data_IF_218222142476
#
_entry.id   IF_218222142476
#
_cell.length_a   1.000
_cell.length_b   1.000
_cell.length_c   1.000
_cell.angle_alpha   90.00
_cell.angle_beta   90.00
_cell.angle_gamma   90.00
#
_symmetry.space_group_name_H-M   'P 1'
#
loop_
_entity.id
_entity.type
_entity.pdbx_description
1 polymer ?
#
# COMPACT_ATOMS: atom_id res chain seq x y z
N UNK A 1 -9.17 12.08 -8.91
CA UNK A 1 -8.87 10.81 -8.71
C UNK A 1 -9.33 10.28 -7.87
N UNK A 2 -9.45 9.22 -7.14
CA UNK A 2 -10.35 8.85 -6.49
C UNK A 2 -9.52 7.63 -5.97
N UNK A 3 -8.88 8.10 -4.44
CA UNK A 3 -7.68 7.09 -3.41
C UNK A 3 -8.22 6.45 -2.55
N UNK A 4 -8.95 6.98 -1.69
CA UNK A 4 -8.90 7.23 0.02
C UNK A 4 -10.24 5.73 -0.16
N UNK A 5 -10.84 5.38 -1.44
CA UNK A 5 -11.43 3.95 -1.53
C UNK A 5 -10.66 2.93 -1.65
N UNK A 6 -9.63 2.29 -1.87
CA UNK A 6 -9.12 1.23 -2.48
C UNK A 6 -8.77 0.94 -1.30
N UNK A 7 -8.89 -0.42 -1.31
CA UNK A 7 -8.43 -1.29 -0.37
C UNK A 7 -7.38 -2.15 -0.30
N UNK A 8 -6.59 -2.67 0.52
CA UNK A 8 -5.76 -3.42 0.52
C UNK A 8 -6.02 -4.65 -0.11
N UNK A 9 -4.60 -5.31 -0.92
CA UNK A 9 -4.71 -6.58 -1.33
C UNK A 9 -3.71 -7.80 -1.58
N UNK A 10 -3.96 -8.80 -0.95
CA UNK A 10 -3.05 -9.91 -1.44
C UNK A 10 -3.30 -11.30 -2.88
N UNK A 11 -1.94 -11.74 -2.53
CA UNK A 11 -1.74 -12.99 -3.60
C UNK A 11 -2.33 -14.22 -2.58
N UNK A 12 -3.39 -15.10 -2.91
CA UNK A 12 -4.20 -16.16 -1.96
C UNK A 12 -3.13 -17.04 -2.17
N UNK A 13 -2.54 -17.53 -2.81
CA UNK A 13 -1.14 -18.39 -2.48
C UNK A 13 -0.30 -18.20 -1.79
N UNK A 14 -0.10 -17.00 -1.25
CA UNK A 14 0.77 -16.10 0.33
C UNK A 14 -0.25 -16.32 1.60
N UNK A 15 -1.40 -16.42 1.85
CA UNK A 15 -2.28 -16.35 2.74
C UNK A 15 -1.87 -16.98 3.61
N UNK A 16 -1.50 -18.58 3.36
CA UNK A 16 -1.21 -19.84 4.23
C UNK A 16 -0.08 -19.30 4.83
N UNK A 17 0.55 -18.84 4.40
CA UNK A 17 2.00 -18.83 4.44
C UNK A 17 2.43 -17.23 5.26
N UNK A 18 1.58 -16.58 5.13
CA UNK A 18 1.37 -14.98 5.73
C UNK A 18 0.41 -15.43 7.42
N UNK A 19 -0.06 -16.47 7.18
CA UNK A 19 -0.95 -16.47 8.60
C UNK A 19 -0.40 -17.63 9.66
N UNK A 20 0.28 -18.56 9.11
CA UNK A 20 1.75 -19.72 9.76
C UNK A 20 2.78 -18.49 10.61
N UNK A 21 2.93 -17.50 9.65
CA UNK A 21 4.01 -16.70 10.32
C UNK A 21 3.43 -15.28 11.32
N UNK A 22 2.03 -15.90 11.73
CA UNK A 22 1.45 -14.97 12.54
C UNK A 22 1.04 -13.53 12.20
N UNK A 23 1.12 -13.42 10.85
CA UNK A 23 0.87 -12.31 9.97
C UNK A 23 -0.55 -12.67 9.69
N UNK A 24 -1.10 -11.41 9.50
CA UNK A 24 -2.81 -10.81 8.74
C UNK A 24 -3.80 -11.98 9.94
N UNK A 25 -3.53 -11.73 11.01
CA UNK A 25 -4.35 -12.79 11.91
C UNK A 25 -5.55 -11.50 12.07
N UNK A 26 -6.28 -10.29 11.40
CA UNK A 26 -7.38 -10.00 11.46
C UNK A 26 -7.99 -10.01 9.71
N UNK A 27 -7.21 -10.48 9.05
CA UNK A 27 -7.60 -10.40 7.36
C UNK A 27 -8.69 -11.50 7.16
N UNK A 28 -9.83 -10.55 6.45
CA UNK A 28 -10.91 -11.06 5.72
C UNK A 28 -10.89 -10.78 4.58
N UNK A 29 -12.46 -10.99 3.71
CA UNK A 29 -12.56 -10.43 2.65
C UNK A 29 -13.99 -9.43 2.82
N UNK A 30 -13.76 -9.13 4.28
CA UNK A 30 -14.15 -7.64 4.10
C UNK A 30 -13.70 -6.58 4.13
N UNK A 31 -12.40 -6.57 4.52
CA UNK A 31 -11.16 -5.27 4.46
C UNK A 31 -9.78 -5.59 3.52
N UNK A 32 -9.82 -6.85 2.82
CA UNK A 32 -8.92 -6.60 1.87
C UNK A 32 -9.85 -7.32 0.52
N UNK A 33 -8.74 -7.38 -1.05
CA UNK A 33 -9.03 -7.98 -1.93
C UNK A 33 -8.34 -8.67 -2.10
N UNK A 34 -8.75 -10.15 -2.64
CA UNK A 34 -7.51 -11.43 -2.88
C UNK A 34 -7.29 -11.81 -3.98
N UNK A 35 -6.16 -11.84 -4.63
CA UNK A 35 -6.02 -12.69 -6.23
C UNK A 35 -5.80 -13.92 -5.98
N UNK A 36 -5.86 -14.86 -6.90
CA UNK A 36 -5.14 -16.00 -7.03
C UNK A 36 -4.47 -15.48 -8.59
N UNK A 37 -3.67 -16.51 -8.75
CA UNK A 37 -2.68 -16.46 -9.63
C UNK A 37 -3.29 -17.52 -10.65
N UNK A 38 -4.20 -18.33 -10.66
CA UNK A 38 -4.92 -18.90 -11.53
C UNK A 38 -6.39 -18.51 -11.82
N UNK A 39 -6.72 -17.64 -10.82
CA UNK A 39 -8.15 -17.60 -10.98
C UNK A 39 -9.19 -16.32 -11.17
N UNK A 40 -7.63 -15.59 -10.74
CA UNK A 40 -7.92 -13.57 -10.51
C UNK A 40 -8.68 -13.43 -9.70
N UNK A 41 -9.45 -12.42 -9.43
CA UNK A 41 -10.10 -11.81 -8.15
C UNK A 41 -11.14 -12.65 -7.39
N UNK A 42 -11.27 -13.11 -6.40
CA UNK A 42 -11.88 -13.52 -5.46
C UNK A 42 -13.06 -13.27 -5.21
N UNK A 43 -13.02 -11.89 -4.81
CA UNK A 43 -13.94 -11.04 -4.35
C UNK A 43 -14.33 -10.25 -5.04
N UNK A 44 -14.71 -10.59 -6.62
CA UNK A 44 -15.18 -8.97 -7.36
C UNK A 44 -17.19 -8.57 -6.77
N UNK A 45 -17.36 -6.92 -6.89
CA UNK A 45 -16.36 -6.31 -7.75
C UNK A 45 -15.37 -5.35 -7.30
N UNK A 46 -14.08 -4.87 -7.69
CA UNK A 46 -13.62 -4.14 -7.12
C UNK A 46 -14.54 -2.77 -7.60
N UNK A 47 -13.87 -1.71 -6.79
CA UNK A 47 -14.55 -0.55 -6.44
C UNK A 47 -13.78 0.45 -7.56
N UNK A 48 -12.04 0.01 -8.18
CA UNK A 48 -11.87 0.48 -9.27
C UNK A 48 -11.45 -0.55 -10.06
N UNK A 49 -11.14 -0.59 -11.67
CA UNK A 49 -10.44 -1.43 -12.41
C UNK A 49 -8.89 -1.95 -11.93
N UNK A 50 -8.51 -0.89 -11.45
CA UNK A 50 -7.14 -0.42 -11.25
C UNK A 50 -6.62 -0.28 -9.50
N UNK A 51 -7.74 -0.77 -8.32
CA UNK A 51 -8.24 -0.66 -7.41
C UNK A 51 -6.34 -1.23 -6.81
N UNK A 52 -5.69 -2.22 -6.82
CA UNK A 52 -4.51 -1.86 -6.09
C UNK A 52 -3.30 -1.18 -6.95
N UNK A 53 -3.31 -0.86 -7.83
CA UNK A 53 -2.47 0.45 -8.16
C UNK A 53 -2.72 1.56 -7.47
N UNK A 54 -4.29 2.39 -6.90
CA UNK A 54 -4.47 3.28 -6.42
C UNK A 54 -4.35 3.01 -5.25
N UNK A 55 -3.86 1.79 -4.54
CA UNK A 55 -3.89 1.64 -3.08
C UNK A 55 -2.73 1.72 -2.80
N UNK A 56 -1.76 1.48 -3.73
CA UNK A 56 -0.11 1.72 -3.88
C UNK A 56 0.66 3.11 -3.72
N UNK A 57 -0.53 3.87 -4.33
CA UNK A 57 -0.88 5.59 -4.40
C UNK A 57 -1.17 6.29 -2.93
N UNK A 58 -1.94 5.03 -2.57
CA UNK A 58 -2.68 5.20 -1.05
C UNK A 58 -1.32 5.28 0.07
N UNK A 59 -0.73 3.82 -0.27
CA UNK A 59 1.05 3.55 0.95
C UNK A 59 1.90 4.90 0.77
N UNK A 60 2.06 4.96 -0.95
CA UNK A 60 2.72 6.44 -0.70
C UNK A 60 2.51 7.44 0.17
N UNK A 61 1.39 8.33 -0.44
CA UNK A 61 0.92 9.28 0.24
C UNK A 61 0.83 8.91 2.27
N UNK A 62 0.44 7.99 2.49
CA UNK A 62 0.79 7.70 3.91
C UNK A 62 2.27 7.71 4.67
N UNK A 63 3.49 6.93 3.86
CA UNK A 63 4.60 6.82 3.96
C UNK A 63 5.38 8.06 3.95
N UNK A 64 5.18 9.13 2.75
CA UNK A 64 5.23 10.50 2.77
C UNK A 64 4.75 11.25 4.01
N UNK A 65 4.23 10.98 4.30
CA UNK A 65 3.15 12.04 5.86
C UNK A 65 4.09 11.73 7.14
N UNK A 66 4.95 10.51 6.76
CA UNK A 66 5.52 10.62 7.89
C UNK A 66 7.03 12.11 7.84
N UNK A 67 7.31 12.71 6.67
CA UNK A 67 7.74 14.20 6.71
C UNK A 67 7.34 15.22 7.80
N UNK A 68 5.49 14.83 8.02
CA UNK A 68 5.10 15.85 8.59
C UNK A 68 5.32 15.64 10.01
N UNK A 69 6.08 14.71 10.38
CA UNK A 69 6.80 14.39 11.75
C UNK A 69 7.93 15.45 12.45
N UNK A 70 8.03 15.78 13.53
CA UNK A 70 8.55 16.89 13.81
C UNK A 70 8.39 18.05 13.48
N UNK A 71 7.07 18.46 13.43
CA UNK A 71 6.70 19.90 12.90
C UNK A 71 7.15 20.66 11.51
N UNK A 72 7.76 19.64 10.66
CA UNK A 72 7.17 20.14 9.16
C UNK A 72 6.32 20.32 8.74
N UNK A 73 6.37 21.14 7.34
CA UNK A 73 5.15 22.05 6.78
C UNK A 73 4.29 20.76 5.78
N UNK A 74 4.10 19.41 5.99
CA UNK A 74 3.36 18.65 5.40
C UNK A 74 3.61 18.01 4.40
N UNK A 75 3.07 17.58 3.55
CA UNK A 75 3.14 16.31 2.21
C UNK A 75 4.18 17.29 1.30
N UNK A 76 5.49 16.67 0.56
CA UNK A 76 6.39 17.67 -0.51
C UNK A 76 5.31 18.13 -1.70
N UNK A 77 5.35 19.12 -1.89
CA UNK A 77 5.39 19.65 -3.40
C UNK A 77 6.32 19.28 -4.50
N UNK A 78 5.86 18.40 -5.10
CA UNK A 78 6.89 17.27 -5.68
C UNK A 78 6.23 16.56 -7.23
N UNK A 79 6.86 16.17 -7.70
CA UNK A 79 6.31 14.96 -9.15
C UNK A 79 6.74 13.92 -8.54
N UNK A 80 6.07 13.20 -8.09
CA UNK A 80 6.93 11.70 -7.31
C UNK A 80 6.63 10.55 -8.35
N UNK A 81 7.77 9.89 -8.93
CA UNK A 81 7.59 8.95 -9.90
C UNK A 81 8.11 7.47 -9.21
N UNK A 82 7.32 6.47 -8.79
CA UNK A 82 7.41 5.25 -8.09
C UNK A 82 7.44 4.00 -8.74
N UNK A 83 8.36 3.41 -9.28
CA UNK A 83 8.18 1.91 -10.24
C UNK A 83 8.53 0.76 -9.03
N UNK A 84 7.74 -0.31 -8.80
CA UNK A 84 7.68 -1.12 -8.26
C UNK A 84 7.38 -0.75 -6.70
N UNK A 85 7.56 0.22 -6.27
CA UNK A 85 6.82 0.58 -4.92
C UNK A 85 6.63 0.04 -3.79
N UNK A 86 7.28 -0.18 -2.76
CA UNK A 86 6.73 -0.59 -1.47
C UNK A 86 7.08 0.36 -0.28
N UNK A 87 6.51 0.13 1.02
CA UNK A 87 6.85 0.69 2.25
C UNK A 87 8.35 0.97 2.56
N UNK A 88 8.87 0.01 2.38
CA UNK A 88 10.53 0.39 2.52
C UNK A 88 11.19 1.29 1.84
N UNK A 89 11.07 1.25 0.50
CA UNK A 89 11.35 2.23 -0.56
C UNK A 89 11.00 3.58 -0.01
N UNK A 90 9.87 3.75 0.14
CA UNK A 90 9.37 5.23 0.66
C UNK A 90 9.75 5.71 1.17
N UNK A 91 10.28 4.78 3.12
CA UNK A 91 10.59 4.88 4.06
C UNK A 91 12.07 5.68 4.10
N UNK A 92 12.63 4.97 3.05
CA UNK A 92 14.43 5.71 2.43
C UNK A 92 14.32 6.32 2.18
N UNK A 93 13.20 6.24 1.15
CA UNK A 93 12.93 8.53 0.45
C UNK A 93 12.58 9.32 1.37
N UNK A 94 11.98 9.06 2.14
CA UNK A 94 11.25 10.18 3.35
C UNK A 94 12.38 10.38 4.12
N UNK A 95 13.39 9.26 4.53
CA UNK A 95 14.91 9.22 5.38
C UNK A 95 15.58 10.40 4.64
N UNK A 96 15.84 9.95 3.59
CA UNK A 96 16.61 11.14 2.91
C UNK A 96 16.07 12.31 2.36
N UNK A 97 15.13 12.50 2.28
CA UNK A 97 14.70 13.91 2.45
C UNK A 97 14.59 14.66 3.79
N UNK A 98 14.41 13.88 4.95
CA UNK A 98 14.51 14.49 5.99
C UNK A 98 16.01 14.83 6.36
N UNK A 99 17.08 14.58 5.38
CA UNK A 99 18.61 14.20 5.61
C UNK A 99 18.92 13.40 6.77
N UNK A 100 18.52 12.04 7.18
CA UNK A 100 18.60 11.26 8.07
C UNK A 100 19.11 9.99 7.18
N UNK A 101 20.46 9.89 7.10
CA UNK A 101 21.07 8.60 6.52
C UNK A 101 21.39 7.58 7.31
#
# INVERSE_FOLDING_TARGET
MQIASSRTFCIYEEVEQMRSAGLIKGGSLENAIVCSISKGWLNPPLRFSDEPCRHKILDLIGDLSLLAQFGNQGLPVAHIVAYKGGHALHVDLTRQLMGMT
#
